data_IF_074336530054
#
_entry.id   IF_074336530054
#
_cell.length_a   1.000
_cell.length_b   1.000
_cell.length_c   1.000
_cell.angle_alpha   90.00
_cell.angle_beta   90.00
_cell.angle_gamma   90.00
#
_symmetry.space_group_name_H-M   'P 1'
#
loop_
_entity.id
_entity.type
_entity.pdbx_description
1 polymer ?
#
# COMPACT_ATOMS: atom_id res chain seq x y z
N UNK A 1 14.88 -62.67 -2.43
CA UNK A 1 15.50 -61.21 -1.49
C UNK A 1 14.81 -60.41 -1.77
N UNK A 2 13.72 -59.34 -2.46
CA UNK A 2 13.56 -58.42 -3.33
C UNK A 2 12.96 -57.33 -2.18
N UNK A 3 13.29 -56.06 -2.41
CA UNK A 3 12.93 -54.98 -1.83
C UNK A 3 13.67 -53.52 -2.86
N UNK A 4 13.48 -53.42 -4.33
CA UNK A 4 12.53 -52.17 -5.04
C UNK A 4 13.18 -51.41 -4.29
N UNK A 5 13.86 -50.05 -5.26
CA UNK A 5 14.48 -49.22 -4.60
C UNK A 5 13.15 -48.23 -4.81
N UNK A 6 12.88 -46.76 -3.86
CA UNK A 6 12.06 -45.91 -4.08
C UNK A 6 12.69 -44.69 -4.50
N UNK A 7 12.10 -44.50 -5.91
CA UNK A 7 12.85 -43.44 -6.64
C UNK A 7 11.76 -41.99 -5.91
N UNK A 8 12.56 -41.45 -5.40
CA UNK A 8 11.98 -40.17 -4.84
C UNK A 8 11.86 -38.68 -5.55
N UNK A 9 10.22 -38.73 -6.03
CA UNK A 9 10.48 -38.23 -7.31
C UNK A 9 10.07 -36.66 -7.05
N UNK A 10 10.59 -35.62 -7.01
CA UNK A 10 10.27 -34.10 -6.67
C UNK A 10 8.63 -33.96 -6.84
N UNK A 11 8.04 -33.50 -5.85
CA UNK A 11 6.84 -32.70 -6.10
C UNK A 11 6.80 -31.30 -6.41
N UNK A 12 6.63 -31.21 -7.62
CA UNK A 12 6.48 -29.87 -8.23
C UNK A 12 5.47 -29.54 -7.68
N UNK A 13 5.65 -28.25 -6.75
CA UNK A 13 4.78 -27.04 -6.37
C UNK A 13 4.15 -26.53 -7.63
N UNK A 14 2.87 -26.59 -7.73
CA UNK A 14 2.08 -25.97 -8.49
C UNK A 14 2.20 -24.18 -7.98
N UNK A 15 2.76 -24.14 -8.81
CA UNK A 15 2.31 -22.27 -8.32
C UNK A 15 0.98 -21.98 -8.26
N UNK A 16 0.80 -21.39 -6.98
CA UNK A 16 -0.93 -20.98 -6.79
C UNK A 16 -0.73 -19.80 -7.62
N UNK A 17 -1.96 -19.65 -8.34
CA UNK A 17 -1.64 -17.98 -9.03
C UNK A 17 -2.14 -17.09 -8.18
N UNK A 18 -1.22 -16.37 -7.94
CA UNK A 18 -1.17 -14.59 -7.39
C UNK A 18 -1.88 -13.96 -7.66
N UNK A 19 -3.29 -14.42 -7.02
CA UNK A 19 -4.41 -13.05 -7.79
C UNK A 19 -4.07 -12.04 -7.11
N UNK A 20 -3.96 -10.84 -8.19
CA UNK A 20 -4.03 -9.42 -7.20
C UNK A 20 -5.03 -9.20 -6.59
N UNK A 21 -4.44 -9.15 -5.12
CA UNK A 21 -5.76 -8.74 -4.51
C UNK A 21 -6.05 -7.10 -4.92
N UNK A 22 -6.62 -6.14 -5.66
CA UNK A 22 -6.97 -5.49 -5.38
C UNK A 22 -8.36 -5.45 -4.80
N UNK A 23 -7.86 -5.31 -2.97
CA UNK A 23 -8.67 -4.79 -2.57
C UNK A 23 -9.32 -3.41 -3.18
N UNK A 24 -10.30 -3.23 -3.72
CA UNK A 24 -11.02 -2.21 -4.32
C UNK A 24 -11.55 -2.23 -2.84
N UNK A 25 -11.53 -1.15 -2.09
CA UNK A 25 -11.66 -1.04 -0.68
C UNK A 25 -13.20 -0.48 -1.09
N UNK A 26 -13.81 -1.16 -0.96
CA UNK A 26 -15.44 -0.66 -1.60
C UNK A 26 -15.68 0.38 -0.16
N UNK A 27 -15.84 1.79 -0.76
CA UNK A 27 -16.39 2.49 0.09
C UNK A 27 -17.82 2.86 -0.08
N UNK A 28 -18.24 2.40 1.44
CA UNK A 28 -19.77 2.47 1.69
C UNK A 28 -20.09 4.24 1.94
N UNK A 29 -19.71 4.88 2.04
CA UNK A 29 -19.83 6.36 2.03
C UNK A 29 -20.11 7.18 0.81
N UNK A 30 -19.36 6.57 -0.28
CA UNK A 30 -19.20 7.02 -2.12
C UNK A 30 -18.15 8.55 -2.01
N UNK A 31 -17.13 8.71 -0.74
CA UNK A 31 -16.46 9.72 -0.78
C UNK A 31 -15.74 9.70 -1.67
N UNK A 32 -15.08 10.64 -1.97
CA UNK A 32 -14.25 10.95 -3.39
C UNK A 32 -12.41 10.13 -2.91
N UNK A 33 -11.68 9.69 -3.30
CA UNK A 33 -10.78 8.85 -2.67
C UNK A 33 -9.77 9.71 -2.78
N UNK A 34 -9.50 10.99 -3.90
CA UNK A 34 -9.07 12.06 -3.07
C UNK A 34 -8.91 12.91 -1.86
N UNK A 35 -10.55 12.90 -1.69
CA UNK A 35 -10.93 13.76 -0.39
C UNK A 35 -10.73 13.14 0.94
N UNK A 36 -10.86 11.72 0.75
CA UNK A 36 -11.01 10.67 2.16
C UNK A 36 -9.24 10.88 1.87
N UNK A 37 -8.27 10.70 0.97
CA UNK A 37 -6.86 10.33 1.57
C UNK A 37 -6.26 12.12 1.85
N UNK A 38 -7.04 13.37 1.30
CA UNK A 38 -7.02 14.50 1.51
C UNK A 38 -7.03 14.60 2.89
N UNK A 39 -8.01 14.41 3.66
CA UNK A 39 -8.79 14.11 4.90
C UNK A 39 -7.60 13.22 5.58
N UNK A 40 -7.42 12.37 5.60
CA UNK A 40 -6.38 11.53 5.88
C UNK A 40 -4.89 12.22 6.61
N UNK A 41 -4.55 12.95 5.42
CA UNK A 41 -3.06 13.73 5.51
C UNK A 41 -3.28 14.78 6.64
N UNK A 42 -4.56 15.59 6.70
CA UNK A 42 -4.86 16.64 7.65
C UNK A 42 -4.74 15.57 8.63
N UNK A 43 -5.76 14.54 8.78
CA UNK A 43 -5.77 14.05 10.44
C UNK A 43 -4.36 13.50 10.83
N UNK A 44 -3.32 12.92 10.22
CA UNK A 44 -1.62 12.41 10.50
C UNK A 44 -0.83 13.89 10.69
N UNK A 45 -1.17 15.36 10.21
CA UNK A 45 -0.23 15.98 10.94
C UNK A 45 -1.11 17.03 11.57
N UNK A 46 -2.51 16.81 12.12
CA UNK A 46 -3.11 17.37 13.66
C UNK A 46 -2.54 16.30 14.74
N UNK A 47 -2.57 14.84 14.43
CA UNK A 47 -1.67 13.88 15.08
C UNK A 47 -0.07 14.23 15.63
N UNK A 48 0.42 14.18 14.12
CA UNK A 48 2.22 14.81 14.41
C UNK A 48 1.80 16.04 15.52
N UNK A 49 1.37 17.00 15.53
CA UNK A 49 1.26 18.23 16.74
C UNK A 49 1.47 17.89 17.92
N UNK A 50 0.34 16.71 18.31
CA UNK A 50 -0.10 16.07 19.25
C UNK A 50 1.29 14.83 20.02
N UNK A 51 2.08 14.05 19.36
CA UNK A 51 3.26 13.67 19.02
C UNK A 51 4.10 14.42 19.91
N UNK A 52 3.96 15.69 18.91
CA UNK A 52 5.46 16.55 19.30
C UNK A 52 4.90 17.24 20.86
N UNK A 53 4.46 17.34 21.01
CA UNK A 53 3.65 17.98 22.59
C UNK A 53 3.80 16.62 23.51
N UNK A 54 3.38 15.20 23.19
CA UNK A 54 4.10 14.19 24.28
C UNK A 54 5.15 14.02 24.25
N UNK A 55 6.06 14.39 23.79
CA UNK A 55 7.69 14.45 23.35
C UNK A 55 8.05 12.75 22.08
N UNK A 56 7.12 12.59 21.93
CA UNK A 56 6.99 10.90 20.78
C UNK A 56 7.59 11.15 19.35
N UNK A 57 8.80 11.30 20.10
CA UNK A 57 9.66 11.67 18.32
C UNK A 57 9.65 11.08 17.67
N UNK A 58 9.61 9.38 18.16
CA UNK A 58 9.92 8.53 17.13
C UNK A 58 8.86 8.06 16.35
N UNK A 59 7.29 8.34 17.20
CA UNK A 59 6.23 8.35 16.59
C UNK A 59 6.05 9.09 15.39
N UNK A 60 6.55 10.56 15.82
CA UNK A 60 6.68 11.90 14.58
C UNK A 60 7.26 11.45 13.13
N UNK A 61 8.53 10.65 13.64
CA UNK A 61 9.35 10.20 11.99
C UNK A 61 8.48 9.07 11.83
N UNK A 62 7.97 8.20 12.23
CA UNK A 62 7.32 7.21 11.56
C UNK A 62 5.82 7.95 11.10
N UNK A 63 5.45 8.73 11.54
CA UNK A 63 3.90 9.40 10.73
C UNK A 63 4.34 10.36 9.65
N UNK A 64 5.32 10.64 9.84
CA UNK A 64 5.69 11.77 8.57
C UNK A 64 6.29 10.76 7.12
N UNK A 65 7.11 9.70 7.28
CA UNK A 65 7.20 8.51 6.71
C UNK A 65 6.09 8.19 5.58
N UNK A 66 4.67 7.80 6.77
CA UNK A 66 3.87 7.63 6.51
C UNK A 66 2.58 8.45 5.63
N UNK A 67 3.27 9.87 5.77
CA UNK A 67 2.45 11.28 5.35
C UNK A 67 3.13 11.21 3.71
N UNK A 68 4.46 10.65 3.69
CA UNK A 68 5.38 10.92 2.39
C UNK A 68 5.12 9.71 1.31
N UNK A 69 4.77 8.45 1.91
CA UNK A 69 4.17 7.66 1.24
C UNK A 69 2.91 7.47 0.40
N UNK A 70 2.15 8.62 1.52
CA UNK A 70 0.64 8.73 0.95
C UNK A 70 1.05 9.63 -0.22
N UNK A 71 1.81 10.07 0.19
CA UNK A 71 1.72 11.77 -1.17
C UNK A 71 2.51 10.91 -2.64
N UNK A 72 3.69 10.24 -2.36
CA UNK A 72 4.90 9.75 -3.37
C UNK A 72 3.12 9.17 -4.81
N UNK A 73 2.75 8.62 -3.66
CA UNK A 73 1.76 7.25 -4.62
C UNK A 73 -0.20 8.20 -5.35
N UNK A 74 0.78 9.60 -5.24
CA UNK A 74 -0.39 10.42 -6.15
C UNK A 74 0.34 11.36 -7.20
N UNK A 75 1.54 11.27 -7.45
CA UNK A 75 2.52 11.88 -8.19
C UNK A 75 2.65 10.69 -9.08
N UNK A 76 2.75 9.37 -8.80
CA UNK A 76 2.72 8.05 -9.85
C UNK A 76 1.27 8.05 -10.48
N UNK A 77 0.32 8.57 -10.28
CA UNK A 77 -0.29 8.07 -11.02
C UNK A 77 -1.58 9.46 -11.91
N UNK A 78 -0.59 10.71 -12.10
CA UNK A 78 -1.35 11.38 -12.78
C UNK A 78 -0.27 11.10 -14.23
N UNK A 79 -1.24 10.37 -14.87
CA UNK A 79 -1.12 10.32 -16.42
C UNK A 79 -0.32 11.53 -16.92
N UNK A 80 0.94 11.66 -17.55
CA UNK A 80 1.60 12.62 -18.47
C UNK A 80 0.55 13.36 -19.69
N UNK A 81 0.51 14.29 -19.19
CA UNK A 81 -0.59 15.42 -20.52
C UNK A 81 0.03 14.33 -21.67
N UNK A 82 -1.15 14.33 -22.05
CA UNK A 82 -1.10 13.65 -23.54
C UNK A 82 -1.47 15.59 -24.20
N UNK A 83 0.15 16.12 -24.23
CA UNK A 83 -0.10 17.28 -25.06
C UNK A 83 -0.66 16.93 -26.35
N UNK A 84 -2.00 17.13 -26.78
CA UNK A 84 -2.59 17.38 -27.89
C UNK A 84 -2.37 18.90 -28.30
N UNK A 85 -1.74 18.89 -29.24
CA UNK A 85 -1.49 19.93 -29.89
C UNK A 85 -0.88 19.28 -31.79
N UNK A 86 -1.67 18.69 -32.49
CA UNK A 86 -2.02 19.22 -33.64
C UNK A 86 -1.18 19.08 -34.99
#
# INVERSE_FOLDING_TARGET
>A
MTNSGREIVPRRAKAAPRTPESIDIYDPQGIDSNVRRALAVVLMREAMAALEQAGEQMATCHLQAAIDSLMRRRTDRIPPEKNCRD
#
